data_IF_924056106312
#
_entry.id   IF_924056106312
#
_cell.length_a   1.000
_cell.length_b   1.000
_cell.length_c   1.000
_cell.angle_alpha   90.00
_cell.angle_beta   90.00
_cell.angle_gamma   90.00
#
_symmetry.space_group_name_H-M   'P 1'
#
loop_
_entity.id
_entity.type
_entity.pdbx_description
1 polymer ?
#
# COMPACT_ATOMS: atom_id res chain seq x y z
N UNK A 1 14.65 4.67 -10.23
CA UNK A 1 14.55 3.19 -9.66
C UNK A 1 13.46 2.16 -10.10
N UNK A 2 13.98 0.86 -11.05
CA UNK A 2 12.71 0.28 -11.57
C UNK A 2 13.00 -1.36 -10.50
N UNK A 3 11.55 -1.84 -10.22
CA UNK A 3 11.52 -3.24 -9.26
C UNK A 3 10.38 -3.74 -10.25
N UNK A 4 10.95 -4.81 -10.58
CA UNK A 4 9.72 -5.64 -11.03
C UNK A 4 9.31 -6.68 -9.77
N UNK A 5 7.84 -7.28 -9.94
CA UNK A 5 7.42 -7.90 -8.93
C UNK A 5 6.77 -9.09 -9.60
N UNK A 6 6.53 -10.30 -9.23
CA UNK A 6 5.52 -11.26 -9.65
C UNK A 6 3.91 -11.10 -8.38
N UNK A 7 3.03 -11.04 -9.31
CA UNK A 7 1.75 -11.21 -8.60
C UNK A 7 1.06 -11.78 -8.15
N UNK A 8 0.05 -12.62 -7.83
CA UNK A 8 -0.21 -14.44 -7.72
C UNK A 8 -1.52 -13.45 -9.06
N UNK A 9 -1.88 -14.96 -9.81
CA UNK A 9 -2.89 -14.68 -11.03
C UNK A 9 -4.23 -14.59 -10.73
N UNK A 10 -4.47 -14.69 -9.44
CA UNK A 10 -5.63 -14.43 -9.08
C UNK A 10 -5.74 -13.21 -8.55
N UNK A 11 -5.03 -12.40 -8.50
CA UNK A 11 -4.98 -10.71 -7.94
C UNK A 11 -4.83 -9.84 -9.40
N UNK A 12 -5.02 -10.79 -10.49
CA UNK A 12 -4.83 -9.96 -11.83
C UNK A 12 -5.53 -8.69 -11.73
N UNK A 13 -7.29 -8.84 -11.12
CA UNK A 13 -8.18 -8.17 -11.29
C UNK A 13 -7.79 -6.97 -10.73
N UNK A 14 -7.00 -7.19 -9.58
CA UNK A 14 -6.69 -4.99 -8.80
C UNK A 14 -5.65 -4.51 -9.16
N UNK A 15 -4.90 -5.13 -10.51
CA UNK A 15 -3.80 -4.41 -11.34
C UNK A 15 -4.91 -3.36 -12.52
N UNK A 16 -5.22 -2.22 -11.80
CA UNK A 16 -5.99 -1.61 -12.70
C UNK A 16 -5.66 0.40 -12.39
N UNK A 17 -5.63 0.97 -13.05
CA UNK A 17 -4.84 2.30 -13.65
C UNK A 17 -4.63 3.16 -11.92
N UNK A 18 -5.60 3.02 -11.09
CA UNK A 18 -5.45 3.69 -9.90
C UNK A 18 -5.55 3.16 -8.62
N UNK A 19 -4.50 1.54 -9.28
CA UNK A 19 -4.15 0.58 -8.16
C UNK A 19 -2.65 1.42 -7.69
N UNK A 20 -2.92 1.66 -6.05
CA UNK A 20 -1.50 2.25 -5.53
C UNK A 20 -0.34 1.17 -4.67
N UNK A 21 0.92 1.63 -5.07
CA UNK A 21 1.71 0.81 -4.48
C UNK A 21 2.50 1.81 -4.06
N UNK A 22 2.98 1.41 -2.31
CA UNK A 22 4.05 2.04 -1.55
C UNK A 22 4.89 1.36 -0.73
N UNK A 23 5.99 2.09 -0.38
CA UNK A 23 6.92 1.05 0.89
C UNK A 23 7.09 1.04 1.82
N UNK A 24 6.60 0.39 2.47
CA UNK A 24 6.26 0.24 4.12
C UNK A 24 7.59 -0.18 4.51
N UNK A 25 7.83 0.36 5.44
CA UNK A 25 9.51 0.61 6.35
C UNK A 25 9.10 0.42 7.69
N UNK A 26 9.56 0.26 8.72
CA UNK A 26 9.14 -0.12 10.11
C UNK A 26 9.46 1.70 10.74
N UNK A 27 9.00 2.19 11.28
CA UNK A 27 8.69 3.66 11.98
C UNK A 27 8.75 3.34 13.44
N UNK A 28 9.52 3.84 14.02
CA UNK A 28 9.86 4.26 15.64
C UNK A 28 9.76 5.20 16.03
N UNK A 29 9.16 5.67 16.81
CA UNK A 29 9.18 7.37 17.27
C UNK A 29 8.95 7.32 18.55
N UNK A 30 9.38 8.44 19.53
CA UNK A 30 8.72 8.39 21.15
C UNK A 30 7.14 8.86 21.30
N UNK A 31 6.71 8.80 19.90
CA UNK A 31 4.87 9.23 19.88
C UNK A 31 4.07 7.95 19.66
N UNK A 32 5.09 6.65 19.47
CA UNK A 32 4.48 5.41 19.11
C UNK A 32 5.43 4.55 18.03
N UNK A 33 4.40 3.32 17.45
CA UNK A 33 5.18 2.52 17.05
C UNK A 33 4.63 1.99 15.78
N UNK A 34 4.77 2.46 14.20
CA UNK A 34 4.22 1.82 13.44
C UNK A 34 4.69 0.89 12.19
N UNK A 35 4.11 0.07 11.52
CA UNK A 35 4.45 -0.96 10.81
C UNK A 35 5.74 -1.66 11.18
N UNK A 36 5.29 -2.34 13.05
CA UNK A 36 5.53 -2.97 13.51
C UNK A 36 6.09 -4.90 12.86
N UNK A 37 5.32 -5.19 12.36
CA UNK A 37 4.97 -6.01 11.38
C UNK A 37 6.51 -6.05 10.49
N UNK A 38 6.96 -4.96 9.90
CA UNK A 38 7.83 -4.41 8.82
C UNK A 38 9.14 -4.40 9.88
N UNK A 39 9.18 -4.92 11.32
CA UNK A 39 10.39 -4.74 12.16
C UNK A 39 10.79 -6.46 12.35
N UNK A 40 9.92 -7.26 12.28
CA UNK A 40 10.44 -8.62 12.03
C UNK A 40 10.56 -9.08 10.67
N UNK A 41 9.48 -8.93 9.95
CA UNK A 41 9.81 -9.07 8.79
C UNK A 41 10.77 -8.17 7.63
N UNK A 42 10.79 -7.50 7.91
CA UNK A 42 11.85 -6.74 7.17
C UNK A 42 10.48 -5.56 6.13
N UNK A 43 11.17 -4.37 5.17
CA UNK A 43 10.32 -3.38 4.77
C UNK A 43 9.32 -4.42 3.30
N UNK A 44 8.45 -3.87 3.11
CA UNK A 44 7.71 -4.42 2.01
C UNK A 44 7.11 -3.73 1.15
N UNK A 45 6.27 -4.37 0.37
CA UNK A 45 5.18 -3.47 -0.84
C UNK A 45 3.66 -3.34 -0.70
N UNK A 46 3.28 -2.43 -0.14
CA UNK A 46 2.03 -2.35 0.30
C UNK A 46 1.32 -1.79 -1.17
N UNK A 47 0.07 -2.26 -1.32
CA UNK A 47 -0.94 -2.27 -2.26
C UNK A 47 -2.53 -1.89 -2.06
N UNK A 48 -2.57 -0.88 -2.82
CA UNK A 48 -4.45 -0.63 -2.13
C UNK A 48 -5.17 -0.84 -4.06
N UNK A 49 -5.77 -1.98 -4.38
CA UNK A 49 -6.17 -1.86 -5.22
C UNK A 49 -7.20 -0.63 -5.64
N UNK A 50 -7.40 -0.20 -6.93
CA UNK A 50 -7.95 0.94 -8.02
C UNK A 50 -9.54 0.25 -8.29
N UNK A 51 -9.79 1.50 -9.71
CA UNK A 51 -10.90 1.22 -10.59
C UNK A 51 -9.58 1.88 -11.72
N UNK A 52 -10.59 1.55 -12.97
CA UNK A 52 -9.84 2.30 -14.56
C UNK A 52 -9.28 0.72 -15.46
N UNK A 53 -8.88 0.84 -16.21
CA UNK A 53 -8.16 0.35 -17.35
C UNK A 53 -7.13 -0.72 -16.47
N UNK A 54 -6.78 -2.16 -16.84
CA UNK A 54 -5.73 -2.88 -17.04
C UNK A 54 -4.53 -2.13 -16.94
N UNK A 55 -3.34 -2.32 -16.02
CA UNK A 55 -2.35 -1.29 -16.00
C UNK A 55 -1.06 -2.53 -15.33
N UNK A 56 0.01 -2.79 -16.01
CA UNK A 56 1.10 -3.17 -15.05
C UNK A 56 2.39 -2.56 -14.86
N UNK A 57 2.64 -1.18 -15.06
CA UNK A 57 3.50 -0.06 -14.72
C UNK A 57 2.94 0.96 -13.72
N UNK A 58 3.49 0.88 -12.46
CA UNK A 58 3.39 1.88 -11.77
C UNK A 58 4.28 2.61 -10.77
N UNK A 59 3.83 4.17 -10.52
CA UNK A 59 5.00 4.65 -9.90
C UNK A 59 4.54 4.97 -8.45
N UNK A 60 5.11 4.17 -7.82
CA UNK A 60 5.01 4.00 -6.09
C UNK A 60 5.03 5.56 -5.53
N UNK A 61 4.12 5.54 -4.34
CA UNK A 61 3.99 6.88 -3.68
C UNK A 61 5.09 6.65 -2.66
N UNK A 62 5.24 7.48 -2.44
CA UNK A 62 6.20 8.28 -1.15
C UNK A 62 5.53 7.78 0.34
N UNK A 63 4.18 7.95 0.38
CA UNK A 63 3.81 7.21 1.99
C UNK A 63 2.24 6.65 1.59
N UNK A 64 2.05 5.71 2.34
CA UNK A 64 1.06 4.77 2.33
C UNK A 64 -0.31 6.31 2.21
N UNK A 65 -1.31 5.69 1.20
CA UNK A 65 -2.24 6.57 1.27
C UNK A 65 -3.70 6.13 2.18
N UNK A 66 -4.65 7.45 2.66
CA UNK A 66 -5.33 7.12 3.28
C UNK A 66 -6.81 6.69 2.98
N UNK A 67 -6.84 5.21 4.20
CA UNK A 67 -7.82 4.15 3.71
C UNK A 67 -9.47 5.14 3.38
N UNK A 68 -9.74 4.58 2.74
CA UNK A 68 -11.18 4.67 1.75
C UNK A 68 -12.00 3.97 1.97
N UNK A 69 -11.43 2.82 2.72
CA UNK A 69 -12.60 1.44 3.10
C UNK A 69 -13.61 2.04 4.27
N UNK A 70 -14.85 2.26 4.08
CA UNK A 70 -15.54 2.48 4.69
C UNK A 70 -16.05 1.34 5.43
N UNK A 71 -15.18 0.84 6.41
CA UNK A 71 -15.35 -0.14 7.28
C UNK A 71 -16.74 -0.06 8.40
N UNK A 72 -17.47 0.97 8.45
CA UNK A 72 -18.49 1.60 9.34
C UNK A 72 -17.90 2.39 10.85
N UNK A 73 -16.41 2.46 10.92
CA UNK A 73 -15.21 3.08 11.54
C UNK A 73 -15.76 4.82 11.14
N UNK A 74 -16.06 5.32 11.93
CA UNK A 74 -16.16 7.22 12.25
C UNK A 74 -14.69 7.53 11.98
N UNK A 75 -14.10 8.16 11.14
CA UNK A 75 -12.67 9.29 11.02
C UNK A 75 -13.21 10.26 11.09
N UNK A 76 -12.69 10.46 12.60
CA UNK A 76 -13.17 12.55 12.43
C UNK A 76 -11.57 12.73 12.65
N UNK A 77 -11.96 14.16 11.50
CA UNK A 77 -10.34 15.16 10.94
C UNK A 77 -10.78 16.13 12.13
N UNK A 78 -9.23 16.16 12.97
CA UNK A 78 -9.09 17.09 13.99
C UNK A 78 -8.03 17.73 12.90
#
# INVERSE_FOLDING_TARGET
IEVSASIKRDMKDALRKETQFWLVTPKASLAGVSGLDALVGGNYIGMMPGKGEPEDHFVALDTQPKYRINNGELMIHL
#
